data_IF_278217498773
#
_entry.id   IF_278217498773
#
_cell.length_a   1.000
_cell.length_b   1.000
_cell.length_c   1.000
_cell.angle_alpha   90.00
_cell.angle_beta   90.00
_cell.angle_gamma   90.00
#
_symmetry.space_group_name_H-M   'P 1'
#
loop_
_entity.id
_entity.type
_entity.pdbx_description
1 polymer ?
#
# COMPACT_ATOMS: atom_id res chain seq x y z
N UNK A 1 -0.18 0.92 7.27
CA UNK A 1 0.88 1.80 7.64
C UNK A 1 1.87 1.30 7.57
N UNK A 2 2.44 -0.10 8.88
CA UNK A 2 3.57 -0.77 8.44
C UNK A 2 4.27 -1.52 7.30
N UNK A 3 3.49 -2.07 6.24
CA UNK A 3 3.72 -2.43 5.08
C UNK A 3 4.29 -1.53 3.99
N UNK A 4 3.28 -0.18 3.84
CA UNK A 4 3.12 1.03 2.74
C UNK A 4 4.27 2.02 3.49
N UNK A 5 4.33 2.43 4.38
CA UNK A 5 4.85 3.67 5.00
C UNK A 5 5.39 3.55 6.55
N UNK A 6 6.41 2.93 7.12
CA UNK A 6 5.99 2.29 8.51
C UNK A 6 5.96 3.84 9.48
N UNK A 7 7.03 4.89 8.65
CA UNK A 7 7.15 6.11 10.05
C UNK A 7 6.13 6.72 9.34
N UNK A 8 5.35 6.77 8.61
CA UNK A 8 4.02 8.02 7.83
C UNK A 8 3.68 8.99 8.85
N UNK A 9 3.49 8.60 10.19
CA UNK A 9 3.33 9.95 11.19
C UNK A 9 4.50 10.44 11.09
N UNK A 10 5.97 10.49 11.36
CA UNK A 10 6.95 11.33 11.63
C UNK A 10 7.19 11.95 10.15
N UNK A 11 7.18 11.74 9.46
CA UNK A 11 7.69 12.83 8.07
C UNK A 11 7.10 13.66 7.38
N UNK A 12 7.37 14.04 6.53
CA UNK A 12 6.66 15.43 6.01
C UNK A 12 6.71 15.39 4.64
N UNK A 13 6.24 13.93 3.98
CA UNK A 13 6.24 13.19 2.81
C UNK A 13 7.12 12.64 2.20
N UNK A 14 8.11 12.59 2.85
CA UNK A 14 9.56 11.62 1.60
C UNK A 14 9.78 10.84 3.49
N UNK A 15 10.28 9.92 3.14
CA UNK A 15 11.06 8.73 3.77
C UNK A 15 12.15 8.24 3.61
N UNK A 16 13.68 8.30 3.60
CA UNK A 16 14.51 7.32 2.79
C UNK A 16 15.11 6.48 3.56
N UNK A 17 15.17 6.34 4.47
CA UNK A 17 15.79 5.50 6.06
C UNK A 17 15.01 4.56 6.58
N UNK A 18 13.73 4.71 6.72
CA UNK A 18 13.44 3.24 7.57
C UNK A 18 13.35 1.97 6.45
N UNK A 19 13.21 0.93 7.24
CA UNK A 19 13.43 -0.35 5.97
C UNK A 19 12.01 -0.71 5.71
N UNK A 20 11.64 -1.25 4.34
CA UNK A 20 10.22 -1.64 4.06
C UNK A 20 9.34 -0.23 4.08
N UNK A 21 10.33 1.05 3.40
CA UNK A 21 9.31 2.29 3.04
C UNK A 21 9.36 2.62 1.85
N UNK A 22 10.20 1.99 1.18
CA UNK A 22 10.76 2.11 -0.27
C UNK A 22 11.04 3.50 -0.83
N UNK A 23 10.70 3.93 -2.23
CA UNK A 23 11.05 5.29 -2.30
C UNK A 23 9.90 6.29 -2.95
N UNK A 24 8.53 5.55 -2.52
CA UNK A 24 7.33 6.57 -2.38
C UNK A 24 6.50 6.49 -1.13
N UNK A 25 6.64 7.58 -0.57
CA UNK A 25 5.56 7.21 0.44
C UNK A 25 4.26 7.82 0.33
N UNK A 26 3.20 7.54 1.53
CA UNK A 26 2.02 7.48 1.02
C UNK A 26 1.51 8.97 0.66
N UNK A 27 1.88 10.00 1.16
CA UNK A 27 1.73 11.21 0.73
C UNK A 27 2.15 11.28 -1.26
N UNK A 28 3.18 10.83 -1.61
CA UNK A 28 4.01 10.70 -2.29
C UNK A 28 2.94 10.17 -3.59
N UNK A 29 2.78 9.16 -2.63
CA UNK A 29 1.60 7.64 -3.35
C UNK A 29 0.37 8.57 -3.73
N UNK A 30 -0.38 9.52 -2.50
CA UNK A 30 -1.84 10.29 -2.48
C UNK A 30 -1.28 11.52 -3.98
N UNK A 31 -0.16 12.13 -3.78
CA UNK A 31 0.19 12.98 -4.91
C UNK A 31 0.27 12.46 -6.14
N UNK A 32 0.97 11.26 -6.30
CA UNK A 32 0.86 10.54 -7.94
C UNK A 32 -0.48 10.53 -8.62
N UNK A 33 -1.83 10.18 -7.46
CA UNK A 33 -2.67 9.59 -8.15
C UNK A 33 -4.07 11.47 -8.15
N UNK A 34 -3.37 12.07 -7.45
CA UNK A 34 -4.75 13.42 -7.57
C UNK A 34 -4.20 14.22 -8.31
N UNK A 35 -2.57 14.15 -8.71
CA UNK A 35 -2.21 15.60 -9.42
C UNK A 35 -1.61 15.01 -10.93
N UNK A 36 -2.05 13.93 -11.51
CA UNK A 36 -1.36 13.54 -12.73
C UNK A 36 -2.28 12.55 -13.34
N UNK A 37 -2.77 12.83 -14.43
CA UNK A 37 -3.47 11.34 -15.17
C UNK A 37 -2.66 10.54 -15.68
N UNK A 38 -1.75 10.73 -16.71
CA UNK A 38 -0.29 10.04 -16.84
C UNK A 38 0.88 10.35 -15.82
N UNK A 39 1.53 9.69 -15.01
CA UNK A 39 2.47 9.63 -14.31
C UNK A 39 3.84 9.24 -15.22
N UNK A 40 4.72 9.90 -15.01
CA UNK A 40 6.23 9.49 -15.91
C UNK A 40 7.23 9.31 -14.94
N UNK A 41 8.08 8.29 -14.51
CA UNK A 41 9.33 8.68 -13.58
C UNK A 41 10.39 9.91 -14.65
N UNK A 42 11.10 10.79 -13.42
CA UNK A 42 11.82 11.36 -14.28
C UNK A 42 11.58 12.97 -13.62
N UNK A 43 11.14 13.98 -14.01
CA UNK A 43 10.94 15.06 -13.94
C UNK A 43 9.21 14.94 -13.12
N UNK A 44 8.51 14.09 -13.92
CA UNK A 44 7.30 14.18 -13.23
C UNK A 44 7.43 13.30 -11.77
N UNK A 45 8.80 12.55 -11.15
CA UNK A 45 9.10 12.60 -9.64
C UNK A 45 9.35 13.82 -8.52
N UNK A 46 10.07 14.30 -9.33
CA UNK A 46 10.37 15.59 -8.59
C UNK A 46 8.94 16.92 -8.41
N UNK A 47 7.87 16.29 -9.52
CA UNK A 47 6.70 17.43 -9.45
C UNK A 47 5.97 16.69 -7.74
N UNK A 48 5.89 15.14 -8.28
CA UNK A 48 5.40 14.90 -7.70
C UNK A 48 5.46 15.01 -6.01
N UNK A 49 6.94 15.13 -5.43
CA UNK A 49 7.64 15.19 -4.27
C UNK A 49 6.77 16.66 -3.70
N UNK A 50 7.52 17.54 -5.09
CA UNK A 50 6.42 18.99 -4.52
C UNK A 50 4.73 19.08 -4.05
N UNK A 51 4.32 18.30 -5.13
CA UNK A 51 2.88 17.90 -4.59
C UNK A 51 2.59 17.45 -3.17
N UNK A 52 3.47 16.48 -2.85
CA UNK A 52 3.40 15.72 -1.71
C UNK A 52 3.84 16.44 -0.64
N UNK A 53 4.54 17.69 -0.59
CA UNK A 53 5.01 18.77 0.57
C UNK A 53 4.03 20.09 0.45
N UNK A 54 3.44 20.21 -0.79
CA UNK A 54 2.37 20.92 -0.90
C UNK A 54 1.03 20.37 -0.01
N UNK A 55 0.51 18.82 -0.08
CA UNK A 55 -1.04 18.07 0.57
C UNK A 55 0.03 18.65 2.38
N UNK A 56 1.04 17.89 2.37
CA UNK A 56 1.76 17.41 4.05
C UNK A 56 1.55 19.43 4.94
N UNK A 57 1.89 20.61 3.66
CA UNK A 57 1.46 21.67 4.89
C UNK A 57 0.25 21.96 4.72
N UNK A 58 -0.47 21.72 4.23
CA UNK A 58 -2.15 21.82 4.16
C UNK A 58 -3.21 21.39 4.73
N UNK A 59 -2.74 19.71 4.68
CA UNK A 59 -3.42 18.75 5.20
C UNK A 59 -3.15 17.86 6.36
N UNK A 60 -3.97 17.70 7.42
CA UNK A 60 -3.54 16.72 8.60
C UNK A 60 -3.14 15.73 7.71
N UNK A 61 -2.33 14.73 8.64
CA UNK A 61 -2.00 12.92 8.40
C UNK A 61 -3.15 12.32 8.01
N UNK A 62 -4.37 12.33 8.70
CA UNK A 62 -5.25 11.63 9.00
C UNK A 62 -6.36 12.14 7.21
N UNK A 63 -6.29 13.84 6.91
CA UNK A 63 -6.98 13.62 5.47
C UNK A 63 -6.21 13.39 4.41
N UNK A 64 -5.20 13.24 4.89
CA UNK A 64 -3.92 12.52 3.49
C UNK A 64 -4.67 11.36 3.55
N UNK A 65 -4.66 10.60 4.64
CA UNK A 65 -4.60 9.24 4.37
C UNK A 65 -5.93 8.64 3.88
N UNK A 66 -6.97 9.48 4.22
CA UNK A 66 -8.22 9.48 3.26
C UNK A 66 -8.10 9.30 2.05
N UNK A 67 -7.61 10.81 1.98
CA UNK A 67 -7.66 10.80 0.23
C UNK A 67 -6.88 10.14 -0.76
N UNK A 68 -5.43 9.40 0.03
CA UNK A 68 -4.95 8.23 -0.37
C UNK A 68 -5.95 6.89 -0.51
N UNK A 69 -6.24 6.45 0.91
CA UNK A 69 -7.29 5.41 0.80
C UNK A 69 -8.33 5.41 0.13
N UNK A 70 -8.68 6.58 -0.57
CA UNK A 70 -10.10 6.67 -1.70
C UNK A 70 -9.36 6.81 -2.84
N UNK A 71 -8.28 6.51 -3.38
CA UNK A 71 -7.81 6.52 -4.40
C UNK A 71 -6.79 5.61 -4.73
N UNK A 72 -6.84 4.64 -3.92
CA UNK A 72 -6.32 3.29 -3.93
C UNK A 72 -7.00 2.45 -5.36
N UNK A 73 -5.63 1.75 -6.08
CA UNK A 73 -6.31 1.00 -7.15
C UNK A 73 -5.90 -0.16 -6.58
N UNK A 74 -7.51 -1.21 -6.55
CA UNK A 74 -7.34 -2.19 -5.63
C UNK A 74 -7.61 -3.80 -6.46
N UNK A 75 -7.09 -3.25 -7.98
CA UNK A 75 -7.35 -4.66 -9.16
C UNK A 75 -8.48 -4.95 -9.82
N UNK A 76 -8.47 -6.19 -9.88
CA UNK A 76 -10.00 -6.59 -10.99
C UNK A 76 -10.89 -6.75 -10.02
N UNK A 77 -12.43 -6.40 -9.56
CA UNK A 77 -13.69 -6.83 -8.75
C UNK A 77 -14.60 -7.42 -9.49
N UNK A 78 -15.73 -7.81 -8.87
CA UNK A 78 -16.99 -8.16 -9.58
C UNK A 78 -17.78 -7.10 -10.75
N UNK A 79 -17.12 -6.04 -10.80
CA UNK A 79 -17.62 -5.05 -11.73
C UNK A 79 -16.37 -4.31 -12.54
N UNK A 80 -15.34 -5.18 -12.49
CA UNK A 80 -14.17 -4.31 -13.03
C UNK A 80 -13.16 -3.95 -12.18
N UNK A 81 -11.93 -3.00 -12.87
CA UNK A 81 -11.49 -2.51 -11.93
C UNK A 81 -11.98 -1.32 -10.39
N UNK A 82 -11.48 -1.92 -9.88
CA UNK A 82 -12.10 -1.25 -8.19
C UNK A 82 -10.74 -0.13 -7.81
N UNK A 83 -11.33 0.98 -7.32
CA UNK A 83 -10.87 2.28 -6.86
C UNK A 83 -11.03 2.71 -5.68
N UNK A 84 -10.66 2.39 -4.30
CA UNK A 84 -11.02 3.37 -3.25
C UNK A 84 -10.51 1.21 -1.97
N UNK A 85 -10.34 1.62 -1.24
CA UNK A 85 -10.03 1.01 -0.04
C UNK A 85 -11.38 0.21 0.14
N UNK A 86 -12.63 0.99 0.95
CA UNK A 86 -13.64 1.14 1.17
C UNK A 86 -14.71 -0.08 0.39
N UNK A 87 -15.01 0.71 -1.00
CA UNK A 87 -14.99 -0.06 -2.02
C UNK A 87 -14.63 -1.22 -2.51
N UNK A 88 -13.22 -1.67 -2.27
CA UNK A 88 -13.13 -2.89 -2.75
C UNK A 88 -13.40 -3.48 -1.46
N UNK A 89 -13.07 -3.28 -0.09
CA UNK A 89 -13.74 -4.42 1.04
C UNK A 89 -15.15 -4.57 0.35
N UNK A 90 -15.85 -3.12 0.10
CA UNK A 90 -17.54 -3.71 0.36
C UNK A 90 -17.74 -4.66 -1.04
N UNK A 91 -17.08 -4.80 -2.54
CA UNK A 91 -16.78 -5.47 -3.45
C UNK A 91 -16.69 -6.97 -3.26
N UNK A 92 -15.67 -7.28 -2.33
CA UNK A 92 -14.65 -8.57 -2.07
C UNK A 92 -15.40 -9.14 -1.67
N UNK A 93 -15.36 -8.70 0.13
CA UNK A 93 -16.25 -9.58 1.64
C UNK A 93 -17.65 -8.76 1.22
N UNK A 94 -18.55 -8.11 1.03
CA UNK A 94 -19.58 -7.79 1.31
C UNK A 94 -19.63 -6.46 2.58
N UNK A 95 -19.13 -6.17 3.27
CA UNK A 95 -18.97 -5.74 4.11
C UNK A 95 -17.72 -3.76 4.20
N UNK A 96 -17.75 -3.68 5.51
CA UNK A 96 -16.74 -2.10 5.70
C UNK A 96 -15.84 -2.79 5.85
N UNK A 97 -14.25 -1.93 5.58
CA UNK A 97 -13.29 -2.15 6.23
C UNK A 97 -12.83 -2.94 8.26
N UNK A 98 -14.09 -2.15 8.60
CA UNK A 98 -13.53 -1.94 9.74
C UNK A 98 -14.38 -3.63 10.72
N UNK A 99 -15.19 -4.23 10.13
CA UNK A 99 -15.72 -5.50 9.93
C UNK A 99 -14.79 -6.48 9.52
N UNK A 100 -13.88 -5.98 8.92
CA UNK A 100 -12.73 -7.26 8.34
C UNK A 100 -12.38 -8.37 9.49
N UNK A 101 -11.86 -9.22 8.97
CA UNK A 101 -11.16 -10.38 9.98
C UNK A 101 -9.92 -9.49 9.51
N UNK A 102 -8.66 -10.18 10.70
CA UNK A 102 -6.86 -9.40 10.28
C UNK A 102 -6.60 -9.99 9.19
N UNK A 103 -6.76 -11.16 8.42
CA UNK A 103 -6.60 -12.04 7.01
C UNK A 103 -6.77 -11.39 6.42
N UNK A 104 -8.39 -11.11 5.83
CA UNK A 104 -8.90 -10.15 5.13
C UNK A 104 -8.50 -8.90 4.85
N UNK A 105 -8.32 -8.25 6.14
CA UNK A 105 -7.68 -7.11 5.82
C UNK A 105 -6.20 -6.90 5.38
N UNK A 106 -5.53 -7.54 5.93
CA UNK A 106 -4.47 -7.96 5.47
C UNK A 106 -4.20 -8.59 4.00
N UNK A 107 -5.07 -9.15 3.40
CA UNK A 107 -5.53 -9.89 2.02
C UNK A 107 -5.04 -8.38 0.94
N UNK A 108 -6.30 -7.00 1.68
CA UNK A 108 -6.19 -5.92 0.90
C UNK A 108 -5.08 -4.63 1.06
N UNK A 109 -4.56 -4.94 2.42
CA UNK A 109 -3.46 -4.09 2.28
C UNK A 109 -2.08 -4.64 1.18
N UNK A 110 -2.18 -6.25 1.14
CA UNK A 110 -1.21 -6.89 0.14
C UNK A 110 -1.54 -6.74 -1.34
N UNK A 111 -2.91 -6.68 -1.70
CA UNK A 111 -2.60 -5.74 -2.99
C UNK A 111 -1.98 -4.93 -3.62
N UNK A 112 -2.06 -4.06 -2.76
CA UNK A 112 -1.69 -2.96 -3.35
C UNK A 112 -0.61 -2.31 -4.14
N UNK A 113 0.67 -3.28 -3.94
CA UNK A 113 1.84 -3.18 -4.31
C UNK A 113 1.50 -3.57 -5.96
N UNK A 114 0.70 -4.51 -6.25
CA UNK A 114 0.49 -4.89 -7.42
C UNK A 114 -1.25 -5.34 -7.99
N UNK A 115 -1.71 -4.21 -8.18
CA UNK A 115 -2.82 -4.43 -8.31
C UNK A 115 -3.72 -4.88 -9.49
N UNK A 116 -2.43 -4.80 -10.81
CA UNK A 116 -3.20 -5.04 -11.89
C UNK A 116 -2.44 -7.00 -11.73
N UNK A 117 -1.74 -7.09 -11.08
CA UNK A 117 -0.76 -8.84 -11.17
C UNK A 117 -1.87 -9.63 -10.19
N UNK A 118 -2.11 -9.20 -8.79
CA UNK A 118 -2.71 -9.67 -7.76
C UNK A 118 -4.15 -9.98 -7.96
N UNK A 119 -4.84 -10.86 -7.47
CA UNK A 119 -6.46 -11.29 -8.09
C UNK A 119 -6.94 -11.41 -6.64
N UNK A 120 -7.62 -10.90 -6.20
CA UNK A 120 -8.80 -10.94 -5.02
C UNK A 120 -9.84 -12.13 -5.13
N UNK A 121 -10.40 -11.91 -5.91
CA UNK A 121 -11.08 -13.03 -5.90
C UNK A 121 -11.01 -14.54 -6.19
N UNK A 122 -9.90 -15.07 -6.79
CA UNK A 122 -9.13 -16.20 -6.89
C UNK A 122 -8.64 -16.49 -5.89
N UNK A 123 -7.89 -18.20 -5.52
CA UNK A 123 -6.83 -18.37 -4.93
C UNK A 123 -5.38 -18.21 -5.98
N UNK A 124 -5.23 -17.14 -5.58
CA UNK A 124 -3.72 -16.65 -6.07
C UNK A 124 -2.37 -16.73 -4.94
N UNK A 125 -2.04 -17.63 -5.85
CA UNK A 125 -0.42 -18.20 -4.40
C UNK A 125 0.53 -17.05 -4.37
N UNK A 126 0.46 -16.12 -5.43
CA UNK A 126 1.35 -14.84 -4.70
C UNK A 126 1.31 -13.84 -4.13
N UNK A 127 -0.13 -13.76 -4.23
CA UNK A 127 -1.04 -13.22 -3.41
C UNK A 127 -0.82 -13.23 -1.79
N UNK A 128 -1.00 -15.35 -1.48
CA UNK A 128 -1.55 -15.99 -0.41
C UNK A 128 0.13 -15.56 0.57
N UNK A 129 1.17 -15.64 -0.43
CA UNK A 129 2.68 -15.59 -0.21
C UNK A 129 2.62 -14.37 0.71
N UNK A 130 2.51 -13.38 0.00
CA UNK A 130 2.41 -11.69 0.15
C UNK A 130 1.75 -11.75 1.73
N UNK A 131 0.77 -12.29 1.57
CA UNK A 131 -0.09 -12.03 3.22
C UNK A 131 0.74 -13.01 4.00
N UNK A 132 0.97 -14.03 3.95
CA UNK A 132 1.86 -14.98 5.00
C UNK A 132 3.10 -13.99 5.33
N UNK A 133 3.84 -13.04 4.24
CA UNK A 133 5.08 -12.21 4.90
C UNK A 133 4.38 -11.28 5.73
N UNK A 134 3.33 -10.53 5.27
CA UNK A 134 3.09 -9.01 6.08
C UNK A 134 2.19 -9.84 7.42
N UNK A 135 1.62 -10.87 7.69
CA UNK A 135 1.31 -11.25 8.62
C UNK A 135 2.62 -11.51 9.71
N UNK A 136 3.32 -12.10 8.90
CA UNK A 136 4.87 -12.65 9.70
C UNK A 136 5.35 -11.18 10.37
N UNK A 137 5.33 -10.21 9.57
CA UNK A 137 6.12 -8.72 9.60
C UNK A 137 5.36 -8.27 10.99
N UNK A 138 3.91 -7.84 10.95
CA UNK A 138 2.97 -7.63 11.83
C UNK A 138 2.80 -8.05 13.06
N UNK A 139 3.83 -9.68 13.48
CA UNK A 139 3.80 -10.44 14.53
C UNK A 139 5.27 -10.04 14.90
N UNK A 140 5.78 -9.42 14.56
CA UNK A 140 7.16 -8.99 14.55
C UNK A 140 8.26 -10.17 14.49
N UNK A 141 7.66 -11.30 13.91
CA UNK A 141 8.98 -12.68 13.77
C UNK A 141 9.55 -12.38 12.59
N UNK A 142 9.40 -11.03 11.89
CA UNK A 142 10.87 -10.98 10.75
C UNK A 142 10.62 -9.14 10.44
N UNK A 143 11.71 -8.61 9.67
CA UNK A 143 11.42 -7.44 9.38
C UNK A 143 12.37 -7.64 7.83
N UNK A 144 11.85 -6.40 7.38
CA UNK A 144 12.34 -6.25 6.12
C UNK A 144 13.97 -6.06 6.19
N UNK A 145 14.65 -6.61 5.03
CA UNK A 145 16.28 -6.69 4.80
C UNK A 145 16.48 -5.35 4.30
N UNK A 146 15.65 -3.65 4.06
CA UNK A 146 16.48 -2.56 4.52
C UNK A 146 15.14 -1.75 3.15
N UNK A 147 15.73 -0.67 3.38
CA UNK A 147 15.12 0.41 3.01
C UNK A 147 14.07 -0.04 1.37
N UNK A 148 14.58 -0.76 0.57
CA UNK A 148 13.73 -0.99 -1.13
C UNK A 148 13.35 -2.63 -0.73
N UNK A 149 13.15 -2.96 0.54
CA UNK A 149 12.41 -4.18 1.04
C UNK A 149 10.89 -4.27 1.19
N UNK A 150 10.13 -3.85 -0.18
CA UNK A 150 8.82 -3.43 0.06
C UNK A 150 8.28 -4.46 -0.44
N UNK A 151 8.62 -6.24 -1.24
CA UNK A 151 7.61 -7.29 -0.93
C UNK A 151 8.23 -8.43 0.19
N UNK A 152 8.67 -7.67 0.83
CA UNK A 152 9.13 -8.27 2.72
C UNK A 152 9.99 -9.51 2.43
N UNK A 153 11.19 -9.61 1.65
CA UNK A 153 11.75 -10.86 1.80
C UNK A 153 12.50 -10.94 2.95
N UNK A 154 12.80 -10.40 3.63
CA UNK A 154 13.08 -11.15 4.91
C UNK A 154 11.82 -11.22 5.95
N UNK A 155 10.87 -11.51 4.94
CA UNK A 155 9.79 -11.79 5.79
C UNK A 155 8.89 -13.37 5.33
N UNK A 156 10.08 -13.63 3.89
CA UNK A 156 9.85 -14.67 3.30
C UNK A 156 10.10 -16.22 4.08
N UNK A 157 8.96 -17.29 4.36
CA UNK A 157 9.22 -18.27 4.47
C UNK A 157 10.70 -19.28 4.13
N UNK A 158 11.15 -19.98 5.03
CA UNK A 158 12.21 -20.61 4.42
C UNK A 158 11.48 -21.73 3.49
N UNK A 159 12.04 -22.03 2.18
CA UNK A 159 11.37 -23.43 1.51
C UNK A 159 11.77 -24.37 2.71
N UNK A 160 10.57 -25.15 2.69
CA UNK A 160 10.65 -26.91 3.03
C UNK A 160 11.79 -27.51 2.60
N UNK A 161 12.82 -28.06 2.66
CA UNK A 161 14.39 -28.96 2.29
C UNK A 161 13.72 -30.05 1.68
#
# INVERSE_FOLDING_TARGET
>A
MTVEDPNFANHSGVDFSTSGAGATTITQSASKRLAFEKFQPGVGKIRQTGYAMGLESRLSKDQILALWLETLEMGEGPEGWMTGFYKASSAIYGRPPAELSNSEFIRLVAVLIAPGSYKLRENDTALNERVGRIERLVAGTCAPEGLSDVWLEGCRQPSDS
#
